data_IF_412822398871
#
_entry.id   IF_412822398871
#
_cell.length_a   1.000
_cell.length_b   1.000
_cell.length_c   1.000
_cell.angle_alpha   90.00
_cell.angle_beta   90.00
_cell.angle_gamma   90.00
#
_symmetry.space_group_name_H-M   'P 1'
#
loop_
_entity.id
_entity.type
_entity.pdbx_description
1 polymer ?
#
# COMPACT_ATOMS: atom_id res chain seq x y z
N UNK A 1 -11.59 9.55 -11.38
CA UNK A 1 -11.87 8.86 -10.31
C UNK A 1 -10.84 9.92 -9.63
N UNK A 2 -11.04 10.45 -8.30
CA UNK A 2 -9.90 11.42 -7.75
C UNK A 2 -9.09 10.56 -7.29
N UNK A 3 -7.20 11.12 -7.27
CA UNK A 3 -6.80 10.42 -6.49
C UNK A 3 -5.94 11.29 -5.63
N UNK A 4 -6.02 11.51 -3.99
CA UNK A 4 -5.03 12.21 -3.06
C UNK A 4 -3.69 12.61 -3.93
N UNK A 5 -2.66 11.41 -4.20
CA UNK A 5 -1.71 11.89 -4.91
C UNK A 5 -1.39 12.83 -5.87
N UNK A 6 -2.54 13.39 -6.74
CA UNK A 6 -2.59 14.20 -7.59
C UNK A 6 -2.12 15.43 -6.85
N UNK A 7 -2.20 16.17 -5.92
CA UNK A 7 -1.82 17.21 -5.24
C UNK A 7 -0.64 16.85 -5.11
N UNK A 8 0.53 15.99 -4.71
CA UNK A 8 1.90 15.63 -4.85
C UNK A 8 2.34 15.77 -5.83
N UNK A 9 1.43 15.53 -6.72
CA UNK A 9 2.66 14.88 -7.91
C UNK A 9 2.30 16.76 -8.64
N UNK A 10 1.08 17.32 -8.34
CA UNK A 10 1.21 18.39 -9.06
C UNK A 10 2.16 19.58 -8.48
N UNK A 11 2.58 19.26 -6.97
CA UNK A 11 3.61 20.08 -5.92
C UNK A 11 5.05 19.63 -6.67
N UNK A 12 4.99 18.61 -6.68
CA UNK A 12 6.70 17.90 -7.86
C UNK A 12 6.82 18.98 -9.10
N UNK A 13 5.85 18.85 -9.77
CA UNK A 13 5.25 18.96 -11.22
C UNK A 13 6.15 20.72 -11.29
N UNK A 14 5.45 21.23 -10.59
CA UNK A 14 5.58 22.85 -9.84
C UNK A 14 6.82 23.23 -9.78
N UNK A 15 7.94 21.95 -9.32
CA UNK A 15 9.19 22.80 -8.46
C UNK A 15 9.99 22.84 -9.70
N UNK A 16 10.73 23.96 -9.66
CA UNK A 16 11.58 24.31 -10.50
C UNK A 16 13.15 23.66 -10.39
N UNK A 17 13.42 23.23 -9.34
CA UNK A 17 14.19 22.11 -8.84
C UNK A 17 14.34 21.30 -8.56
N UNK A 18 13.07 20.26 -9.39
CA UNK A 18 12.54 18.60 -9.33
C UNK A 18 13.77 17.78 -10.47
N UNK A 19 14.14 16.87 -9.45
CA UNK A 19 14.53 15.85 -10.38
C UNK A 19 13.54 14.62 -10.72
N UNK A 20 14.32 14.09 -11.94
CA UNK A 20 13.19 13.25 -12.47
C UNK A 20 12.16 12.21 -11.41
N UNK A 21 11.27 11.85 -11.16
CA UNK A 21 10.12 11.13 -10.47
C UNK A 21 10.13 9.78 -10.93
N UNK A 22 10.55 9.13 -9.74
CA UNK A 22 10.48 7.35 -9.81
C UNK A 22 8.99 7.34 -8.73
N UNK A 23 8.22 6.68 -9.76
CA UNK A 23 6.67 6.43 -9.32
C UNK A 23 6.97 4.90 -9.49
N UNK A 24 6.90 4.52 -7.89
CA UNK A 24 6.34 3.13 -7.42
C UNK A 24 5.37 2.21 -6.70
N UNK A 25 5.47 1.21 -6.32
CA UNK A 25 4.14 0.87 -5.43
C UNK A 25 3.51 -0.61 -5.99
N UNK A 26 2.73 -0.92 -5.53
CA UNK A 26 2.28 -2.63 -6.19
C UNK A 26 1.59 -2.58 -7.39
N UNK A 27 1.46 -4.25 -8.11
CA UNK A 27 1.26 -3.66 -9.28
C UNK A 27 -0.76 -3.39 -9.01
N UNK A 28 -1.52 -2.96 -9.83
CA UNK A 28 -2.98 -2.28 -10.30
C UNK A 28 -3.31 -1.17 -9.31
N UNK A 29 -2.26 -0.67 -8.50
CA UNK A 29 -2.50 0.71 -7.88
C UNK A 29 -2.75 1.94 -8.45
N UNK A 30 -2.75 1.80 -9.51
CA UNK A 30 -2.89 3.27 -10.62
C UNK A 30 -2.05 4.11 -10.76
N UNK A 31 -1.16 3.89 -11.03
CA UNK A 31 0.44 4.60 -11.61
C UNK A 31 0.11 5.04 -12.73
N UNK A 32 -0.21 4.22 -13.52
CA UNK A 32 -0.10 4.81 -15.23
C UNK A 32 -1.48 5.79 -15.05
N UNK A 33 -2.34 5.57 -14.53
CA UNK A 33 -3.75 6.31 -14.66
C UNK A 33 -3.33 7.45 -13.57
N UNK A 34 -2.37 7.60 -12.68
CA UNK A 34 -2.51 9.08 -11.94
C UNK A 34 -1.12 9.69 -12.60
N UNK A 35 -0.16 9.26 -13.42
CA UNK A 35 0.28 9.85 -14.19
C UNK A 35 -0.23 10.24 -15.85
N UNK A 36 -0.54 9.24 -16.42
CA UNK A 36 -0.82 9.96 -17.39
C UNK A 36 -2.49 10.34 -18.19
N UNK A 37 -3.22 9.97 -17.27
CA UNK A 37 -5.19 10.74 -17.44
C UNK A 37 -4.86 11.14 -16.65
N UNK A 38 -4.39 11.98 -15.38
CA UNK A 38 -5.09 12.79 -14.30
C UNK A 38 -3.95 13.77 -14.34
N UNK A 39 -2.45 13.98 -14.75
CA UNK A 39 -1.72 14.62 -15.06
C UNK A 39 -1.39 15.03 -16.37
N UNK A 40 -1.13 14.30 -16.87
CA UNK A 40 -1.41 13.88 -18.59
C UNK A 40 -2.29 14.63 -19.98
N UNK A 41 -3.43 14.01 -19.29
CA UNK A 41 -4.49 14.03 -19.89
C UNK A 41 -5.46 15.44 -19.65
N UNK A 42 -5.43 15.26 -17.99
CA UNK A 42 -6.74 16.28 -17.25
C UNK A 42 -6.03 17.92 -17.57
N UNK A 43 -4.46 17.43 -16.81
CA UNK A 43 -4.00 19.00 -16.23
C UNK A 43 -2.98 19.48 -17.46
N UNK A 44 -2.52 18.63 -18.33
CA UNK A 44 -1.33 19.03 -19.40
C UNK A 44 -1.87 19.15 -20.45
N UNK A 45 -3.32 19.05 -20.82
CA UNK A 45 -4.01 18.45 -22.25
C UNK A 45 -3.43 18.21 -22.95
N UNK A 46 -3.10 16.69 -22.94
CA UNK A 46 -2.16 15.96 -23.58
C UNK A 46 -0.73 16.19 -24.19
N UNK A 47 -0.18 17.15 -23.49
CA UNK A 47 0.84 17.93 -23.95
C UNK A 47 2.22 17.30 -23.64
N UNK A 48 2.09 15.71 -23.72
CA UNK A 48 3.62 15.04 -22.85
C UNK A 48 3.41 13.95 -23.90
N UNK A 49 4.87 13.16 -24.15
CA UNK A 49 5.35 12.02 -24.73
C UNK A 49 5.31 10.81 -23.57
N UNK A 50 4.73 9.54 -23.95
CA UNK A 50 4.27 8.39 -23.44
C UNK A 50 4.83 7.09 -24.14
N UNK A 51 5.68 6.76 -23.27
CA UNK A 51 6.84 5.66 -23.44
C UNK A 51 6.54 4.46 -22.77
N UNK A 52 6.28 3.76 -23.58
CA UNK A 52 6.13 1.95 -22.88
C UNK A 52 6.97 1.18 -23.02
N UNK A 53 7.87 1.10 -21.75
CA UNK A 53 9.51 0.87 -22.00
C UNK A 53 9.48 -0.76 -22.27
N UNK A 54 8.48 -1.85 -21.88
CA UNK A 54 8.09 -2.83 -22.05
C UNK A 54 7.20 -3.84 -23.68
N UNK A 55 6.63 -2.71 -24.13
CA UNK A 55 6.00 -2.81 -25.42
C UNK A 55 6.59 -2.19 -26.85
N UNK A 56 7.64 -1.28 -26.56
CA UNK A 56 8.14 -0.21 -27.61
C UNK A 56 9.14 -0.82 -28.07
N UNK A 57 8.71 -2.04 -28.72
CA UNK A 57 10.26 -2.72 -29.54
C UNK A 57 11.18 -1.81 -30.30
N UNK A 58 11.10 -0.74 -30.90
CA UNK A 58 11.67 1.00 -31.57
C UNK A 58 12.26 1.28 -30.27
N UNK A 59 11.88 1.58 -29.20
CA UNK A 59 12.88 2.42 -27.97
C UNK A 59 13.45 1.19 -27.44
N UNK A 60 13.31 -0.15 -27.47
CA UNK A 60 14.15 -0.76 -26.94
C UNK A 60 15.15 -1.30 -27.48
N UNK A 61 15.02 -1.71 -29.04
CA UNK A 61 15.92 -1.29 -29.89
C UNK A 61 17.38 -0.23 -30.01
N UNK A 62 16.47 0.90 -29.97
CA UNK A 62 17.40 1.91 -30.05
C UNK A 62 18.47 1.96 -28.66
N UNK A 63 17.98 1.74 -27.44
CA UNK A 63 18.39 2.11 -26.05
C UNK A 63 19.52 0.59 -26.10
N UNK A 64 19.05 -0.04 -26.22
CA UNK A 64 20.13 -1.44 -26.57
C UNK A 64 21.53 -1.48 -27.26
N UNK A 65 21.19 -0.68 -28.15
CA UNK A 65 22.10 -0.22 -29.39
C UNK A 65 23.00 0.94 -28.61
N UNK A 66 22.89 1.08 -27.29
CA UNK A 66 23.68 2.13 -26.86
C UNK A 66 23.62 4.08 -27.58
N UNK A 67 22.16 4.07 -27.86
CA UNK A 67 21.72 5.35 -28.26
C UNK A 67 22.15 6.68 -27.66
N UNK A 68 22.77 7.48 -28.37
CA UNK A 68 23.25 9.00 -27.85
C UNK A 68 22.02 9.65 -27.58
N UNK A 69 22.07 11.01 -26.62
CA UNK A 69 20.55 11.18 -26.28
C UNK A 69 20.02 12.55 -27.45
N UNK A 70 21.10 12.61 -28.44
CA UNK A 70 20.14 13.31 -29.66
C UNK A 70 19.49 13.03 -30.84
N UNK A 71 20.16 11.38 -30.72
CA UNK A 71 19.21 10.28 -31.67
C UNK A 71 17.72 9.91 -31.03
N UNK A 72 17.94 9.66 -29.44
CA UNK A 72 16.59 9.66 -28.72
C UNK A 72 15.52 10.25 -28.81
N UNK A 73 15.94 11.81 -29.23
CA UNK A 73 15.28 13.11 -28.94
C UNK A 73 14.64 13.31 -30.12
N UNK A 74 15.58 13.02 -31.20
CA UNK A 74 15.06 13.03 -32.55
C UNK A 74 13.74 11.59 -33.19
N UNK A 75 14.18 10.38 -31.97
CA UNK A 75 13.64 9.44 -32.58
C UNK A 75 12.01 9.95 -31.62
N UNK A 76 12.16 10.66 -30.42
CA UNK A 76 10.66 10.85 -30.08
C UNK A 76 10.34 11.94 -30.39
N UNK A 77 10.77 13.13 -31.48
CA UNK A 77 10.34 13.67 -32.36
C UNK A 77 9.87 15.20 -31.50
N UNK A 78 10.38 15.27 -30.47
CA UNK A 78 10.37 16.47 -29.04
C UNK A 78 10.42 17.80 -30.01
N UNK A 79 8.94 17.88 -30.20
CA UNK A 79 8.95 19.65 -30.65
C UNK A 79 8.92 20.35 -29.15
N UNK A 80 10.30 20.81 -28.66
CA UNK A 80 10.47 21.29 -27.24
C UNK A 80 9.27 22.60 -27.10
N UNK A 81 8.37 23.11 -28.04
CA UNK A 81 7.69 24.37 -27.82
C UNK A 81 6.14 23.53 -26.68
N UNK A 82 5.95 22.44 -27.26
CA UNK A 82 4.76 21.97 -26.89
C UNK A 82 4.32 21.02 -25.91
N UNK A 83 6.02 20.38 -25.35
CA UNK A 83 5.73 18.85 -24.70
C UNK A 83 6.15 19.71 -23.03
N UNK A 84 5.72 19.11 -22.47
CA UNK A 84 5.45 19.09 -20.86
C UNK A 84 5.63 18.07 -20.12
N UNK A 85 5.55 17.28 -20.48
CA UNK A 85 5.92 15.77 -19.77
C UNK A 85 6.67 14.83 -20.60
N UNK A 86 7.29 14.00 -19.85
CA UNK A 86 8.02 12.87 -20.57
C UNK A 86 7.98 11.78 -19.05
N UNK A 87 7.17 10.52 -19.84
CA UNK A 87 6.60 9.13 -19.20
C UNK A 87 6.98 8.11 -19.98
N UNK A 88 7.98 7.67 -18.81
CA UNK A 88 8.48 6.44 -19.15
C UNK A 88 7.83 5.19 -18.10
N UNK A 89 7.08 4.71 -18.66
CA UNK A 89 6.12 3.78 -17.79
C UNK A 89 6.39 2.17 -18.25
N UNK A 90 6.31 1.24 -17.14
CA UNK A 90 7.27 -0.67 -16.90
C UNK A 90 8.78 -0.07 -17.65
N UNK A 91 9.19 0.80 -16.51
CA UNK A 91 11.02 0.74 -16.90
C UNK A 91 11.55 -0.41 -15.57
N UNK A 92 10.99 -0.69 -14.94
CA UNK A 92 11.36 -1.77 -13.81
C UNK A 92 12.55 -1.36 -13.38
N UNK A 93 13.84 -2.13 -13.04
CA UNK A 93 14.95 -2.04 -12.64
C UNK A 93 15.82 -2.14 -14.00
N UNK A 94 15.52 -2.02 -15.44
CA UNK A 94 16.47 -1.78 -16.39
C UNK A 94 17.26 -0.80 -16.51
N UNK A 95 18.71 -1.39 -15.71
CA UNK A 95 19.94 -0.28 -15.99
C UNK A 95 20.35 1.00 -16.95
N UNK A 96 19.50 0.37 -18.31
CA UNK A 96 19.87 1.03 -19.26
C UNK A 96 19.11 2.19 -19.60
N UNK A 97 18.12 1.68 -19.15
CA UNK A 97 17.01 3.02 -19.22
C UNK A 97 16.97 3.94 -18.46
N UNK A 98 17.24 3.65 -17.16
CA UNK A 98 17.35 4.25 -16.02
C UNK A 98 18.19 5.57 -16.11
N UNK A 99 20.11 4.93 -17.12
CA UNK A 99 20.85 5.25 -17.41
C UNK A 99 20.82 6.58 -18.52
N UNK A 100 19.74 6.37 -19.70
CA UNK A 100 19.38 6.89 -20.31
C UNK A 100 17.90 8.50 -19.90
N UNK A 101 17.60 7.72 -18.82
CA UNK A 101 16.23 9.10 -18.20
C UNK A 101 17.30 10.28 -17.80
N UNK A 102 18.63 9.40 -16.98
CA UNK A 102 19.46 10.31 -16.20
C UNK A 102 19.98 11.73 -16.72
N UNK A 103 20.91 11.00 -18.16
CA UNK A 103 20.94 11.41 -19.43
C UNK A 103 20.26 12.76 -19.86
N UNK A 104 18.89 12.15 -19.97
CA UNK A 104 18.25 13.35 -20.51
C UNK A 104 17.90 14.69 -19.81
N UNK A 105 17.68 13.93 -18.28
CA UNK A 105 17.32 15.36 -17.64
C UNK A 105 18.76 16.05 -17.12
N UNK A 106 20.17 15.66 -17.70
CA UNK A 106 21.12 16.38 -17.64
C UNK A 106 20.81 17.41 -18.91
N UNK A 107 20.62 16.62 -19.90
CA UNK A 107 20.40 17.62 -21.43
C UNK A 107 18.93 18.44 -21.54
N UNK A 108 17.90 17.84 -20.98
CA UNK A 108 16.79 19.09 -20.80
C UNK A 108 16.69 19.67 -19.96
N UNK A 109 17.37 19.76 -18.37
CA UNK A 109 17.70 20.28 -17.47
C UNK A 109 16.08 20.49 -16.68
N UNK A 110 15.49 21.37 -17.26
CA UNK A 110 14.01 22.03 -17.03
C UNK A 110 12.48 20.77 -17.65
N UNK A 111 13.05 19.99 -18.25
CA UNK A 111 11.94 19.55 -18.96
C UNK A 111 11.24 18.03 -17.54
N UNK A 112 10.17 18.11 -17.12
CA UNK A 112 9.58 17.26 -16.08
C UNK A 112 10.25 15.74 -17.11
N UNK A 113 9.95 14.85 -16.02
CA UNK A 113 10.59 13.25 -16.83
C UNK A 113 10.21 12.38 -15.88
N UNK A 114 9.08 11.40 -15.82
CA UNK A 114 8.51 10.43 -14.80
C UNK A 114 8.95 9.45 -15.60
N UNK A 115 9.11 8.37 -14.19
CA UNK A 115 9.81 6.84 -14.70
C UNK A 115 8.80 6.38 -13.86
N UNK A 116 7.78 5.25 -13.94
CA UNK A 116 7.23 4.90 -13.73
C UNK A 116 7.55 3.41 -13.87
N UNK A 117 7.61 2.63 -12.07
CA UNK A 117 8.18 1.25 -12.14
C UNK A 117 7.03 -0.05 -11.46
N UNK A 118 6.68 -0.89 -12.53
CA UNK A 118 5.37 -1.61 -11.99
C UNK A 118 6.07 -3.32 -11.60
N UNK A 119 7.24 -3.89 -11.59
CA UNK A 119 7.59 -4.61 -11.15
C UNK A 119 9.17 -4.17 -10.58
N UNK A 120 10.11 -5.15 -9.90
CA UNK A 120 11.37 -5.59 -9.43
C UNK A 120 11.39 -6.62 -9.46
N UNK A 121 12.77 -7.10 -10.41
CA UNK A 121 13.20 -8.55 -10.71
C UNK A 121 14.13 -8.51 -9.41
N UNK A 122 13.68 -10.03 -8.58
CA UNK A 122 14.41 -10.22 -7.84
C UNK A 122 15.76 -10.94 -7.76
N UNK A 123 16.41 -11.02 -8.86
CA UNK A 123 17.91 -11.10 -9.47
C UNK A 123 18.50 -9.75 -9.65
N UNK A 124 17.88 -8.60 -9.59
CA UNK A 124 18.79 -7.48 -9.82
C UNK A 124 19.84 -7.28 -8.06
N UNK A 125 21.28 -7.09 -8.45
CA UNK A 125 21.58 -6.97 -7.18
C UNK A 125 21.14 -5.61 -6.70
N UNK A 126 21.66 -5.72 -4.94
CA UNK A 126 20.43 -4.32 -4.56
C UNK A 126 21.35 -3.20 -4.58
N UNK A 127 21.84 -2.97 -5.64
CA UNK A 127 22.35 -1.38 -6.11
C UNK A 127 21.64 -0.29 -6.32
N UNK A 128 21.12 -0.02 -5.46
CA UNK A 128 19.92 1.45 -5.53
C UNK A 128 20.60 2.53 -5.43
N UNK A 129 21.63 3.02 -6.12
CA UNK A 129 22.88 3.58 -5.92
C UNK A 129 21.94 5.01 -6.85
N UNK A 130 21.18 4.69 -7.64
CA UNK A 130 20.63 4.98 -9.25
C UNK A 130 19.56 5.87 -8.29
N UNK A 131 18.90 5.57 -7.74
CA UNK A 131 17.79 5.63 -6.81
C UNK A 131 17.90 7.45 -5.86
N UNK A 132 18.91 7.85 -5.79
CA UNK A 132 19.46 9.08 -5.18
C UNK A 132 19.61 10.13 -6.10
N UNK A 133 19.44 9.88 -7.71
CA UNK A 133 19.14 10.69 -8.53
C UNK A 133 17.61 10.94 -8.78
N UNK A 134 16.51 10.44 -8.26
CA UNK A 134 15.45 10.72 -8.27
C UNK A 134 14.53 11.27 -7.14
N UNK A 135 13.38 12.20 -7.38
CA UNK A 135 12.75 12.11 -6.10
C UNK A 135 11.78 10.72 -6.27
N UNK A 136 10.97 10.88 -5.14
CA UNK A 136 10.03 9.22 -5.04
C UNK A 136 9.05 9.59 -4.38
N UNK A 137 7.75 8.90 -5.06
CA UNK A 137 6.48 8.48 -4.87
C UNK A 137 6.03 7.62 -4.93
N UNK A 138 4.99 6.87 -3.63
CA UNK A 138 5.11 5.50 -3.74
C UNK A 138 3.12 5.52 -3.96
N UNK A 139 2.81 4.77 -5.34
CA UNK A 139 1.26 4.69 -5.33
C UNK A 139 0.66 3.77 -4.72
N UNK A 140 0.07 3.68 -4.02
CA UNK A 140 -1.00 2.62 -3.04
C UNK A 140 -2.07 2.65 -3.97
N UNK A 141 -3.14 0.99 -3.57
CA UNK A 141 -4.32 1.37 -3.80
C UNK A 141 -5.04 2.09 -2.92
N UNK A 142 -6.61 2.52 -3.76
CA UNK A 142 -7.36 3.69 -2.41
C UNK A 142 -7.36 3.10 -1.03
N UNK A 143 -7.09 4.32 -0.36
CA UNK A 143 -7.58 4.01 0.78
C UNK A 143 -8.95 3.97 0.99
N UNK A 144 -9.47 3.94 2.46
CA UNK A 144 -10.96 4.22 2.56
C UNK A 144 -11.02 5.77 2.83
N UNK A 145 -10.43 6.46 2.98
CA UNK A 145 -10.99 8.00 2.61
C UNK A 145 -11.40 8.11 1.14
N UNK A 146 -10.08 7.65 0.17
CA UNK A 146 -10.25 7.90 -1.19
C UNK A 146 -12.08 7.15 -1.57
N UNK A 147 -11.80 6.19 -1.14
CA UNK A 147 -13.05 5.24 -1.36
C UNK A 147 -14.44 6.04 -1.15
N UNK A 148 -14.49 6.26 0.22
CA UNK A 148 -15.98 7.07 0.33
C UNK A 148 -15.86 8.55 -0.56
N UNK A 149 -14.88 9.07 -0.31
CA UNK A 149 -15.22 10.40 -1.78
C UNK A 149 -15.94 9.73 -2.83
N UNK A 150 -15.16 8.31 -3.47
CA UNK A 150 -15.78 8.42 -4.70
C UNK A 150 -17.60 7.57 -4.62
N UNK A 151 -17.56 6.77 -3.05
CA UNK A 151 -18.47 6.31 -2.99
C UNK A 151 -19.88 6.83 -2.40
N UNK A 152 -19.79 8.15 -1.45
CA UNK A 152 -20.69 8.97 -1.02
C UNK A 152 -19.79 10.47 -0.64
N UNK A 153 -20.13 11.18 -1.34
CA UNK A 153 -19.43 12.95 -1.38
C UNK A 153 -19.86 13.51 0.08
N UNK A 154 -21.02 13.21 0.16
CA UNK A 154 -21.78 13.99 1.62
C UNK A 154 -21.37 13.28 2.83
N UNK A 155 -21.39 11.89 3.03
CA UNK A 155 -20.62 11.29 4.23
C UNK A 155 -19.30 11.77 3.87
N UNK A 156 -18.81 11.72 3.12
CA UNK A 156 -16.99 12.07 2.87
C UNK A 156 -16.87 13.65 3.77
N UNK A 157 -17.69 15.01 3.15
CA UNK A 157 -17.42 15.76 3.45
C UNK A 157 -17.57 15.72 4.99
N UNK A 158 -19.35 15.26 5.82
CA UNK A 158 -19.36 15.23 6.97
C UNK A 158 -18.10 14.28 7.89
N UNK A 159 -17.27 13.46 7.23
CA UNK A 159 -16.58 12.94 8.27
C UNK A 159 -15.18 13.53 8.37
N UNK A 160 -14.62 14.37 7.25
CA UNK A 160 -13.61 15.33 6.86
C UNK A 160 -13.64 16.44 8.17
N UNK A 161 -14.60 16.99 7.65
CA UNK A 161 -15.19 18.30 8.80
C UNK A 161 -14.78 17.43 10.31
N UNK A 162 -15.01 16.42 10.77
CA UNK A 162 -14.93 16.10 12.43
C UNK A 162 -13.67 15.86 12.00
N UNK A 163 -12.99 15.53 11.74
CA UNK A 163 -11.36 15.23 12.13
C UNK A 163 -10.46 16.81 11.82
N UNK A 164 -10.83 17.79 10.84
CA UNK A 164 -10.47 18.35 10.21
C UNK A 164 -10.75 19.54 11.28
N UNK A 165 -11.84 19.98 11.66
CA UNK A 165 -12.57 20.87 12.62
C UNK A 165 -13.44 20.84 13.35
N UNK A 166 -13.15 19.58 14.00
CA UNK A 166 -13.96 19.01 15.42
C UNK A 166 -15.41 19.21 15.30
N UNK A 167 -16.03 19.06 14.38
CA UNK A 167 -17.23 19.06 13.99
C UNK A 167 -18.06 17.54 14.25
N UNK A 168 -19.00 18.01 15.11
CA UNK A 168 -19.49 16.71 15.77
C UNK A 168 -20.64 15.94 14.62
N UNK A 169 -20.72 14.64 14.60
CA UNK A 169 -21.40 13.83 13.29
C UNK A 169 -21.90 12.49 13.90
N UNK A 170 -23.38 12.80 13.93
CA UNK A 170 -24.73 12.07 14.76
C UNK A 170 -23.82 10.56 14.27
N UNK A 171 -24.82 9.60 15.05
CA UNK A 171 -24.53 8.37 15.54
C UNK A 171 -25.03 7.53 13.69
N UNK A 172 -26.41 7.86 13.20
CA UNK A 172 -26.50 7.53 12.14
C UNK A 172 -25.90 7.77 11.18
N UNK A 173 -24.89 8.90 10.37
CA UNK A 173 -23.87 9.47 9.83
C UNK A 173 -22.36 8.32 10.33
N UNK A 174 -22.37 7.57 11.46
CA UNK A 174 -21.42 7.13 11.58
C UNK A 174 -21.85 5.61 11.67
N UNK A 175 -22.69 4.86 11.45
CA UNK A 175 -23.48 3.66 11.57
C UNK A 175 -23.11 3.70 9.63
N UNK A 176 -23.73 4.97 8.98
CA UNK A 176 -23.77 4.50 7.68
C UNK A 176 -22.23 4.63 6.82
N UNK A 177 -20.82 4.78 7.64
CA UNK A 177 -19.73 5.15 7.52
C UNK A 177 -19.12 3.91 7.77
N UNK A 178 -19.96 3.23 9.03
CA UNK A 178 -19.39 1.91 9.06
C UNK A 178 -20.06 0.94 7.79
N UNK A 179 -21.14 1.18 7.69
CA UNK A 179 -21.74 -0.10 6.35
C UNK A 179 -20.56 0.09 5.28
N UNK A 180 -20.29 1.44 5.09
CA UNK A 180 -19.25 1.90 3.36
C UNK A 180 -17.64 1.07 3.55
N UNK A 181 -17.72 1.57 4.87
CA UNK A 181 -16.24 0.57 5.46
C UNK A 181 -16.17 -0.91 5.08
N UNK A 182 -17.09 -1.58 5.64
CA UNK A 182 -17.31 -3.05 5.18
C UNK A 182 -17.22 -3.89 3.97
N UNK A 183 -18.50 -2.46 2.73
CA UNK A 183 -17.73 -2.97 1.93
C UNK A 183 -16.59 -2.76 1.03
N UNK A 184 -15.87 -1.56 1.40
CA UNK A 184 -14.35 -1.20 1.19
C UNK A 184 -13.59 -2.96 1.64
N UNK A 185 -13.62 -3.15 2.72
CA UNK A 185 -13.01 -4.42 3.57
C UNK A 185 -13.11 -5.36 2.53
N UNK A 186 -14.31 -5.53 2.16
CA UNK A 186 -14.91 -6.68 1.26
C UNK A 186 -14.09 -6.86 -0.06
N UNK A 187 -14.52 -5.54 -0.46
CA UNK A 187 -13.67 -4.96 -1.87
C UNK A 187 -12.47 -4.72 -2.13
N UNK A 188 -11.88 -4.20 -1.59
CA UNK A 188 -10.22 -3.72 -1.89
C UNK A 188 -10.59 -2.05 -2.07
N UNK A 189 -9.32 -1.90 -2.16
CA UNK A 189 -9.05 -0.47 -3.12
C UNK A 189 -8.23 -0.47 -4.40
N UNK A 190 -8.25 -1.32 -5.35
CA UNK A 190 -8.08 -1.65 -6.60
C UNK A 190 -8.83 -0.74 -7.34
N UNK A 191 -8.19 0.33 -8.24
CA UNK A 191 -8.51 1.25 -8.69
C UNK A 191 -9.93 0.73 -10.09
N UNK A 192 -9.68 -0.50 -10.57
CA UNK A 192 -10.62 -1.33 -11.46
C UNK A 192 -11.34 -1.59 -11.00
N UNK A 193 -11.30 -2.53 -9.21
CA UNK A 193 -12.34 -2.80 -8.77
C UNK A 193 -13.16 -1.97 -8.14
N UNK A 194 -12.86 -1.05 -8.13
CA UNK A 194 -14.05 -0.01 -6.65
C UNK A 194 -14.27 0.74 -8.08
N UNK A 195 -13.72 1.12 -9.16
CA UNK A 195 -14.73 1.39 -10.70
C UNK A 195 -15.74 0.43 -10.83
N UNK A 196 -15.74 -0.81 -10.67
CA UNK A 196 -16.70 -1.90 -11.26
C UNK A 196 -17.74 -2.19 -10.41
N UNK A 197 -17.55 -2.17 -8.94
CA UNK A 197 -18.32 -1.58 -8.37
C UNK A 197 -18.73 -0.94 -8.45
N UNK A 198 -18.67 0.62 -7.86
CA UNK A 198 -19.53 1.83 -8.08
C UNK A 198 -20.51 1.96 -9.11
N UNK A 199 -19.75 1.63 -10.63
CA UNK A 199 -20.65 1.98 -11.57
C UNK A 199 -21.63 1.03 -11.54
N UNK A 200 -21.57 -0.61 -11.16
CA UNK A 200 -22.28 -1.64 -11.33
C UNK A 200 -23.61 -2.07 -10.43
N UNK A 201 -22.90 -1.86 -9.23
CA UNK A 201 -23.56 -1.98 -7.58
C UNK A 201 -23.52 -3.55 -7.70
N UNK A 202 -23.25 -4.63 -8.31
CA UNK A 202 -22.99 -6.13 -8.44
C UNK A 202 -21.80 -6.41 -7.69
N UNK A 203 -21.69 -7.21 -6.70
CA UNK A 203 -20.79 -7.92 -6.08
C UNK A 203 -20.49 -8.76 -7.20
N UNK A 204 -20.82 -10.04 -8.04
CA UNK A 204 -20.67 -10.98 -8.64
C UNK A 204 -19.63 -10.77 -9.95
N UNK A 205 -20.25 -9.59 -10.13
CA UNK A 205 -18.76 -8.61 -11.48
C UNK A 205 -17.74 -8.13 -10.93
N UNK A 206 -18.20 -7.29 -9.88
CA UNK A 206 -16.78 -7.29 -9.05
C UNK A 206 -15.65 -8.55 -8.25
N UNK A 207 -16.40 -9.82 -8.05
CA UNK A 207 -15.47 -10.79 -8.27
C UNK A 207 -14.84 -11.26 -8.95
N UNK A 208 -15.64 -11.25 -10.13
CA UNK A 208 -14.87 -11.68 -11.32
C UNK A 208 -13.29 -10.60 -12.01
N UNK A 209 -13.39 -9.22 -11.47
CA UNK A 209 -12.49 -8.41 -11.54
C UNK A 209 -11.70 -8.95 -10.58
N UNK A 210 -11.89 -8.80 -9.57
CA UNK A 210 -10.95 -9.59 -8.38
C UNK A 210 -9.96 -10.73 -8.26
N UNK A 211 -10.60 -11.58 -9.36
CA UNK A 211 -10.58 -12.95 -9.49
C UNK A 211 -9.53 -12.84 -10.94
N UNK A 212 -9.50 -11.94 -11.93
CA UNK A 212 -8.91 -11.41 -13.30
C UNK A 212 -7.51 -11.42 -12.35
N UNK A 213 -7.25 -9.71 -11.66
CA UNK A 213 -6.43 -9.21 -11.00
C UNK A 213 -5.26 -9.87 -10.69
N UNK A 214 -6.02 -11.10 -9.60
CA UNK A 214 -4.97 -11.79 -8.33
C UNK A 214 -4.92 -12.94 -9.38
N UNK A 215 -5.19 -13.48 -10.84
CA UNK A 215 -4.95 -14.49 -11.70
C UNK A 215 -3.85 -13.66 -12.75
N UNK A 216 -3.39 -13.05 -12.28
CA UNK A 216 -2.69 -11.93 -13.34
C UNK A 216 -1.43 -11.41 -12.02
N UNK A 217 -1.34 -11.31 -11.39
CA UNK A 217 -0.26 -11.54 -10.61
C UNK A 217 0.57 -12.30 -10.17
N UNK A 218 -0.44 -13.99 -9.61
CA UNK A 218 0.00 -14.75 -9.94
C UNK A 218 0.74 -14.76 -11.40
N UNK A 219 0.01 -15.16 -12.74
CA UNK A 219 0.96 -15.45 -13.90
C UNK A 219 2.53 -14.44 -14.42
N UNK A 220 2.27 -13.64 -13.40
CA UNK A 220 3.30 -12.53 -13.14
C UNK A 220 4.45 -12.74 -12.36
N UNK A 221 4.33 -14.00 -11.51
CA UNK A 221 5.97 -14.34 -10.78
C UNK A 221 6.56 -14.89 -11.37
N UNK A 222 6.25 -15.83 -12.81
CA UNK A 222 7.21 -16.34 -13.22
C UNK A 222 8.10 -15.46 -13.94
N UNK A 223 7.72 -14.28 -14.12
CA UNK A 223 8.80 -13.04 -14.57
C UNK A 223 9.83 -12.61 -13.90
N UNK A 224 9.23 -12.75 -12.67
CA UNK A 224 10.35 -11.96 -11.61
C UNK A 224 11.15 -12.55 -10.77
N UNK A 225 11.43 -13.63 -11.03
CA UNK A 225 12.22 -14.85 -10.19
C UNK A 225 13.28 -15.65 -11.15
N UNK A 226 14.25 -15.67 -10.82
CA UNK A 226 15.12 -16.24 -11.77
C UNK A 226 14.77 -17.89 -12.01
N UNK A 227 14.29 -19.04 -11.08
CA UNK A 227 14.18 -19.77 -11.33
C UNK A 227 12.42 -20.61 -11.15
N UNK A 228 12.01 -21.77 -11.62
CA UNK A 228 10.49 -22.06 -11.64
C UNK A 228 10.38 -22.02 -10.31
N UNK A 229 11.49 -22.69 -9.03
CA UNK A 229 10.58 -23.45 -8.15
C UNK A 229 10.56 -22.06 -7.25
N UNK A 230 11.41 -20.88 -7.07
CA UNK A 230 11.18 -19.30 -6.65
C UNK A 230 9.75 -18.87 -6.90
N UNK A 231 9.72 -19.07 -7.90
CA UNK A 231 8.09 -18.78 -8.79
C UNK A 231 6.82 -19.38 -8.25
N UNK A 232 6.78 -20.67 -7.94
CA UNK A 232 6.13 -21.85 -7.33
C UNK A 232 6.08 -21.15 -6.14
N UNK A 233 6.96 -21.22 -5.11
CA UNK A 233 6.82 -20.78 -4.13
C UNK A 233 6.21 -20.00 -3.72
N UNK A 234 6.79 -18.56 -4.88
CA UNK A 234 6.04 -17.22 -4.48
C UNK A 234 4.60 -17.38 -4.60
N UNK A 235 3.95 -18.00 -5.40
CA UNK A 235 2.64 -18.51 -5.43
C UNK A 235 1.94 -19.17 -4.56
N UNK A 236 2.92 -20.28 -3.89
CA UNK A 236 2.65 -20.66 -2.38
C UNK A 236 2.44 -19.82 -1.36
N UNK A 237 3.44 -19.00 -1.04
CA UNK A 237 3.49 -18.25 -0.54
C UNK A 237 2.16 -16.94 -0.51
N UNK A 238 2.26 -16.17 -1.75
CA UNK A 238 0.96 -15.43 -1.92
C UNK A 238 -0.30 -16.13 -1.16
N UNK A 239 -0.92 -17.35 -1.99
CA UNK A 239 -2.04 -18.28 -1.65
C UNK A 239 -2.87 -17.90 -0.10
N UNK A 240 -1.58 -18.37 0.94
CA UNK A 240 -1.64 -18.46 2.14
C UNK A 240 -1.58 -17.27 3.18
N UNK A 241 -1.60 -16.29 2.57
CA UNK A 241 -1.29 -15.41 3.55
C UNK A 241 -2.32 -14.88 4.20
N UNK A 242 -3.97 -14.95 3.80
CA UNK A 242 -5.11 -14.80 4.70
C UNK A 242 -4.92 -16.25 5.95
N UNK A 243 -5.12 -17.72 5.37
CA UNK A 243 -4.49 -18.60 5.93
C UNK A 243 -3.75 -18.43 7.37
N UNK A 244 -2.45 -17.44 7.11
CA UNK A 244 -1.69 -17.37 7.83
C UNK A 244 -2.07 -16.12 9.35
N UNK A 245 -2.91 -15.17 8.43
CA UNK A 245 -3.57 -14.18 9.70
C UNK A 245 -4.13 -14.87 11.05
N UNK A 246 -4.94 -16.05 10.59
CA UNK A 246 -5.26 -16.72 12.11
C UNK A 246 -4.39 -17.51 12.86
N UNK A 247 -2.99 -17.53 12.20
CA UNK A 247 -2.41 -18.03 13.53
C UNK A 247 -1.29 -16.88 14.11
N UNK A 248 -0.70 -17.20 15.06
CA UNK A 248 0.34 -16.13 15.84
C UNK A 248 1.51 -15.74 15.28
N UNK A 249 1.97 -16.66 14.12
CA UNK A 249 2.99 -16.12 13.08
C UNK A 249 3.20 -16.68 12.12
N UNK A 250 3.68 -16.06 10.96
CA UNK A 250 3.68 -16.99 9.66
C UNK A 250 4.61 -18.42 9.76
N UNK A 251 3.80 -19.29 9.31
CA UNK A 251 4.54 -20.90 9.73
C UNK A 251 4.46 -21.34 8.42
N UNK A 252 6.17 -21.97 7.90
CA UNK A 252 6.18 -22.35 6.77
C UNK A 252 4.94 -23.37 6.35
N UNK A 253 5.16 -24.27 7.52
CA UNK A 253 4.51 -25.63 7.40
C UNK A 253 3.46 -25.83 7.77
N UNK A 254 2.47 -25.03 7.46
CA UNK A 254 1.39 -24.35 7.03
C UNK A 254 0.58 -24.60 6.14
N UNK A 255 1.60 -24.17 4.84
CA UNK A 255 1.40 -25.22 3.65
C UNK A 255 1.52 -26.43 3.63
N UNK A 256 0.48 -27.14 2.71
CA UNK A 256 0.36 -28.16 2.10
C UNK A 256 1.26 -28.96 1.37
N UNK A 257 2.14 -27.70 1.27
CA UNK A 257 3.63 -28.63 0.56
C UNK A 257 5.05 -28.80 1.50
N UNK A 258 5.97 -29.46 0.67
CA UNK A 258 7.09 -29.38 1.48
C UNK A 258 8.15 -28.08 1.86
N UNK A 259 7.52 -26.98 1.90
CA UNK A 259 7.97 -25.41 1.58
C UNK A 259 8.61 -25.66 3.29
N UNK A 260 10.03 -25.71 2.78
CA UNK A 260 11.24 -25.31 4.72
C UNK A 260 11.06 -23.66 4.26
N UNK A 261 11.70 -23.42 6.10
CA UNK A 261 11.55 -21.54 6.14
C UNK A 261 12.87 -21.16 5.24
N UNK A 262 14.14 -21.85 4.99
CA UNK A 262 15.12 -21.59 3.68
C UNK A 262 14.84 -21.45 2.75
N UNK A 263 13.41 -22.29 2.20
CA UNK A 263 13.04 -21.96 0.76
C UNK A 263 12.03 -20.59 0.07
N UNK A 264 12.09 -20.20 1.86
CA UNK A 264 10.73 -19.22 1.16
C UNK A 264 11.95 -17.51 1.61
N UNK A 265 12.94 -17.37 1.66
CA UNK A 265 13.72 -15.94 1.73
C UNK A 265 13.04 -15.76 0.33
N UNK A 266 13.80 -15.71 -0.43
CA UNK A 266 13.67 -15.80 -1.87
C UNK A 266 12.45 -14.95 -2.12
N UNK A 267 11.43 -16.33 -2.16
CA UNK A 267 9.94 -16.25 -2.86
C UNK A 267 9.18 -14.88 -1.80
N UNK A 268 9.29 -14.94 -0.48
CA UNK A 268 9.11 -13.51 0.40
C UNK A 268 9.68 -12.37 -0.04
N UNK A 269 10.75 -12.24 -0.14
CA UNK A 269 11.67 -10.91 -0.13
C UNK A 269 11.17 -10.59 -1.57
N UNK A 270 10.78 -11.29 -2.93
CA UNK A 270 10.37 -11.05 -4.04
C UNK A 270 8.98 -10.39 -4.10
N UNK A 271 8.08 -10.79 -3.26
CA UNK A 271 6.86 -10.42 -2.78
C UNK A 271 6.70 -8.77 -2.36
N UNK A 272 7.90 -8.54 -1.16
CA UNK A 272 8.02 -7.55 -0.48
C UNK A 272 8.82 -6.58 -1.13
N UNK A 273 9.65 -6.71 -2.00
CA UNK A 273 10.60 -6.15 -2.96
C UNK A 273 9.15 -4.98 -4.00
N UNK A 274 7.92 -5.69 -4.35
CA UNK A 274 7.13 -6.01 -5.32
C UNK A 274 5.92 -5.12 -5.02
N UNK A 275 6.11 -4.75 -3.25
CA UNK A 275 5.23 -4.56 -2.46
C UNK A 275 3.67 -5.28 -2.56
N UNK A 276 3.75 -6.46 -2.75
CA UNK A 276 2.34 -6.97 -3.08
C UNK A 276 2.04 -7.70 -1.48
N UNK A 277 3.18 -7.88 -0.57
CA UNK A 277 2.74 -8.23 1.25
C UNK A 277 4.22 -7.29 1.75
N UNK A 278 3.09 -7.00 2.90
CA UNK A 278 4.34 -6.56 4.13
C UNK A 278 4.45 -7.46 4.78
N UNK A 279 5.88 -7.22 5.47
CA UNK A 279 6.22 -8.00 7.00
C UNK A 279 6.26 -7.60 8.27
N UNK A 280 5.71 -7.67 8.97
CA UNK A 280 5.75 -6.97 10.19
C UNK A 280 6.55 -7.82 11.33
N UNK A 281 7.24 -7.58 12.06
CA UNK A 281 7.86 -8.66 12.80
C UNK A 281 7.77 -8.84 13.90
N UNK A 282 7.98 -9.70 15.20
CA UNK A 282 7.28 -9.03 16.38
C UNK A 282 8.57 -8.95 16.93
N UNK A 283 8.31 -7.95 17.88
CA UNK A 283 9.70 -7.98 18.99
C UNK A 283 8.83 -8.41 20.48
N UNK A 284 9.98 -8.54 21.42
CA UNK A 284 9.53 -8.42 22.70
C UNK A 284 9.97 -7.76 23.32
N UNK A 285 10.95 -6.64 23.27
CA UNK A 285 11.14 -4.96 23.68
C UNK A 285 11.03 -4.05 23.05
N UNK A 286 11.30 -2.94 23.30
CA UNK A 286 10.32 -1.47 22.35
C UNK A 286 12.22 -1.13 22.16
N UNK A 287 13.18 -1.18 22.96
CA UNK A 287 14.63 -0.99 22.49
C UNK A 287 14.96 -2.00 20.84
N UNK A 288 14.39 -2.91 20.34
CA UNK A 288 14.61 -3.41 19.50
C UNK A 288 13.50 -2.81 18.21
N UNK A 289 13.20 -1.74 18.02
CA UNK A 289 12.04 -1.16 17.54
C UNK A 289 12.88 -1.26 16.18
N UNK A 290 13.60 -0.57 16.07
CA UNK A 290 14.60 0.37 14.98
C UNK A 290 15.58 -0.82 14.88
N UNK A 291 15.65 -1.91 15.49
CA UNK A 291 16.80 -2.74 14.71
C UNK A 291 16.45 -3.73 13.57
N UNK A 292 17.06 -3.73 12.87
CA UNK A 292 16.31 -4.21 11.32
C UNK A 292 17.05 -5.62 11.41
N UNK A 293 16.81 -6.46 12.89
CA UNK A 293 17.08 -7.78 12.37
C UNK A 293 16.08 -8.53 12.09
N UNK A 294 16.24 -8.97 10.86
CA UNK A 294 15.96 -9.50 9.95
C UNK A 294 15.64 -10.85 10.52
N UNK A 295 16.40 -11.22 11.36
CA UNK A 295 16.70 -12.68 12.05
C UNK A 295 15.20 -12.94 12.81
N UNK A 296 14.39 -12.12 13.02
CA UNK A 296 13.41 -12.77 13.85
C UNK A 296 12.25 -13.41 13.44
N UNK A 297 12.28 -14.94 13.85
CA UNK A 297 11.55 -16.26 13.68
C UNK A 297 10.39 -16.05 13.90
N UNK A 298 9.63 -15.03 14.23
CA UNK A 298 8.24 -14.41 14.43
C UNK A 298 8.17 -13.20 13.77
N UNK A 299 7.25 -13.81 12.58
CA UNK A 299 6.87 -12.68 11.66
C UNK A 299 4.97 -12.65 11.33
N UNK A 300 4.57 -11.79 11.06
CA UNK A 300 3.45 -11.77 10.52
C UNK A 300 3.45 -11.27 8.51
N UNK A 301 2.64 -11.55 7.56
CA UNK A 301 2.47 -11.15 6.53
C UNK A 301 1.23 -10.82 5.98
N UNK A 302 0.91 -9.67 5.54
CA UNK A 302 -0.31 -9.06 5.06
C UNK A 302 -0.27 -8.55 3.08
N UNK A 303 -1.25 -8.56 3.28
CA UNK A 303 -1.72 -8.52 1.81
C UNK A 303 -1.65 -7.04 1.38
N UNK A 304 -1.20 -6.62 0.31
CA UNK A 304 -1.54 -5.32 0.18
C UNK A 304 -2.65 -4.53 -0.40
N UNK A 305 -3.62 -5.25 -0.75
CA UNK A 305 -5.11 -5.12 -0.89
C UNK A 305 -6.29 -6.36 -0.09
N UNK A 306 -7.07 -5.60 0.19
CA UNK A 306 -8.28 -6.54 0.97
C UNK A 306 -8.91 -7.31 -0.02
N UNK A 307 -8.99 -6.86 -1.55
CA UNK A 307 -9.86 -7.88 -2.49
C UNK A 307 -9.38 -8.62 -2.75
N UNK A 308 -8.02 -8.04 -2.96
CA UNK A 308 -7.02 -9.48 -3.37
C UNK A 308 -6.65 -10.40 -1.95
N UNK A 309 -6.44 -10.10 -1.13
CA UNK A 309 -6.63 -11.03 0.33
C UNK A 309 -7.88 -11.53 0.44
N UNK A 310 -9.19 -11.40 0.10
CA UNK A 310 -10.64 -11.84 -0.01
C UNK A 310 -10.62 -12.68 -1.37
N UNK A 311 -9.91 -12.56 -1.54
CA UNK A 311 -9.72 -13.74 -3.42
C UNK A 311 -9.33 -15.52 -2.81
N UNK A 312 -8.63 -15.25 -1.53
CA UNK A 312 -8.07 -16.10 -1.01
C UNK A 312 -9.06 -16.79 0.51
N UNK A 313 -9.98 -15.89 0.63
CA UNK A 313 -10.83 -16.32 1.88
C UNK A 313 -12.28 -16.69 1.22
N UNK A 314 -12.50 -17.42 1.22
CA UNK A 314 -14.18 -18.93 1.15
C UNK A 314 -15.05 -18.20 1.19
N UNK A 315 -15.04 -18.09 2.81
CA UNK A 315 -16.07 -17.31 3.18
C UNK A 315 -16.51 -16.16 2.98
N UNK A 316 -15.87 -15.43 2.57
CA UNK A 316 -15.85 -14.00 1.88
C UNK A 316 -16.25 -14.00 0.31
N UNK A 317 -15.03 -14.48 -0.20
CA UNK A 317 -15.15 -14.52 -1.77
C UNK A 317 -16.42 -15.56 -2.72
N UNK A 318 -16.96 -17.09 -1.93
CA UNK A 318 -18.21 -17.67 -2.10
C UNK A 318 -19.82 -16.99 -2.27
N UNK A 319 -19.33 -15.67 -1.06
CA UNK A 319 -21.11 -14.93 -0.80
C UNK A 319 -21.55 -14.80 -2.09
N UNK A 320 -22.92 -14.66 -1.92
CA UNK A 320 -23.55 -14.43 -3.31
C UNK A 320 -23.96 -12.94 -3.63
N UNK A 321 -23.77 -12.33 -2.28
CA UNK A 321 -24.02 -10.74 -2.26
C UNK A 321 -23.75 -10.12 -1.47
N UNK A 322 -23.39 -8.86 -1.21
CA UNK A 322 -22.43 -8.12 -0.45
C UNK A 322 -22.72 -7.92 0.71
N UNK A 323 -23.69 -7.78 1.28
CA UNK A 323 -24.68 -7.98 2.76
C UNK A 323 -23.89 -9.69 2.98
N UNK A 324 -24.29 -10.98 2.45
CA UNK A 324 -23.07 -11.80 3.37
C UNK A 324 -22.12 -12.08 3.23
N UNK A 325 -21.51 -11.07 2.39
CA UNK A 325 -19.97 -10.92 2.76
C UNK A 325 -19.64 -10.45 3.86
N UNK A 326 -20.27 -9.13 3.83
CA UNK A 326 -20.01 -8.36 4.91
C UNK A 326 -20.25 -8.65 6.44
N UNK A 327 -20.97 -9.80 6.42
CA UNK A 327 -21.06 -10.21 7.59
C UNK A 327 -20.36 -11.38 7.90
N UNK A 328 -19.18 -12.55 6.77
CA UNK A 328 -18.44 -12.92 7.60
C UNK A 328 -17.32 -12.02 7.28
N UNK A 329 -17.18 -10.81 7.55
CA UNK A 329 -15.96 -10.09 8.28
C UNK A 329 -15.38 -10.42 9.67
N UNK A 330 -13.94 -10.67 9.36
CA UNK A 330 -13.03 -11.63 10.59
C UNK A 330 -12.47 -10.27 11.00
N UNK A 331 -11.44 -10.47 12.36
CA UNK A 331 -10.67 -9.80 12.46
C UNK A 331 -9.49 -9.58 11.94
N UNK A 332 -8.82 -10.83 11.40
CA UNK A 332 -8.05 -10.86 10.01
C UNK A 332 -7.54 -9.70 9.37
N UNK A 333 -8.99 -9.56 9.00
CA UNK A 333 -9.38 -8.40 7.47
C UNK A 333 -8.98 -7.05 8.45
N UNK A 334 -9.48 -6.59 9.57
CA UNK A 334 -9.34 -5.60 10.34
C UNK A 334 -7.79 -5.26 10.56
N UNK A 335 -7.21 -6.46 10.74
CA UNK A 335 -5.69 -6.31 11.11
C UNK A 335 -4.97 -5.94 9.64
N UNK A 336 -5.55 -6.69 8.87
CA UNK A 336 -5.00 -6.11 7.42
C UNK A 336 -4.81 -4.94 7.18
N UNK A 337 -6.44 -4.52 7.42
CA UNK A 337 -6.51 -3.34 6.89
C UNK A 337 -5.45 -1.97 7.75
N UNK A 338 -5.26 -2.49 8.96
CA UNK A 338 -4.35 -1.06 9.76
C UNK A 338 -3.55 -1.62 9.47
N UNK A 339 -2.62 -2.61 8.56
CA UNK A 339 -1.29 -2.24 8.55
C UNK A 339 -0.98 -1.64 7.41
N UNK A 340 -2.16 -2.56 6.30
CA UNK A 340 -2.03 -1.31 4.68
C UNK A 340 -1.73 0.06 5.31
N UNK A 341 -2.78 0.43 6.03
CA UNK A 341 -2.73 2.33 6.52
C UNK A 341 -1.32 2.80 6.95
N UNK A 342 -0.99 1.88 7.84
CA UNK A 342 0.57 2.01 8.46
C UNK A 342 1.62 1.99 7.57
N UNK A 343 1.46 1.26 6.64
CA UNK A 343 2.66 1.11 5.20
C UNK A 343 2.79 2.38 4.32
N UNK A 344 1.96 3.35 4.63
CA UNK A 344 1.94 4.08 4.14
C UNK A 344 3.06 5.23 4.64
N UNK A 345 3.01 5.20 6.00
CA UNK A 345 3.27 6.46 6.71
C UNK A 345 4.46 6.09 7.52
N UNK A 346 4.62 5.08 7.86
CA UNK A 346 5.67 4.38 8.57
C UNK A 346 6.87 3.18 7.89
N UNK A 347 7.71 3.35 8.35
CA UNK A 347 8.72 2.23 7.36
C UNK A 347 9.07 1.26 8.50
N UNK A 348 9.46 1.45 9.26
CA UNK A 348 9.20 0.50 10.26
C UNK A 348 8.11 -0.06 11.40
N UNK A 349 7.16 -0.87 11.36
CA UNK A 349 5.85 -1.55 11.66
C UNK A 349 6.85 -2.70 12.31
N UNK A 350 6.33 -2.77 13.87
CA UNK A 350 6.32 -4.07 14.16
C UNK A 350 5.13 -4.60 15.48
N UNK A 351 4.92 -5.62 16.09
CA UNK A 351 4.08 -5.52 17.20
C UNK A 351 4.66 -6.44 18.18
N UNK A 352 3.64 -6.30 19.17
CA UNK A 352 3.85 -6.98 20.06
C UNK A 352 2.97 -8.23 20.26
N UNK A 353 2.61 -9.41 20.88
CA UNK A 353 1.81 -10.16 21.24
C UNK A 353 2.33 -10.97 22.85
N UNK A 354 1.16 -10.22 23.81
CA UNK A 354 1.90 -10.94 25.22
C UNK A 354 1.49 -12.07 25.41
N UNK A 355 2.16 -12.86 26.30
CA UNK A 355 1.52 -14.38 26.01
C UNK A 355 0.60 -14.05 27.33
N UNK A 356 -0.57 -15.20 26.93
CA UNK A 356 -1.80 -15.14 27.24
C UNK A 356 -3.12 -13.91 26.82
N UNK A 357 -2.19 -13.40 25.87
CA UNK A 357 -3.42 -12.04 25.35
C UNK A 357 -3.77 -12.14 23.88
N UNK A 358 -5.09 -12.12 23.56
CA UNK A 358 -5.20 -11.93 22.18
C UNK A 358 -4.88 -10.92 21.41
N UNK A 359 -4.68 -9.95 22.44
CA UNK A 359 -4.73 -8.50 21.31
C UNK A 359 -3.34 -8.52 20.80
N UNK A 360 -3.32 -7.56 19.17
CA UNK A 360 -2.02 -7.27 18.68
C UNK A 360 -1.96 -6.08 19.41
N UNK A 361 -0.78 -5.28 19.31
CA UNK A 361 -0.14 -4.16 19.41
C UNK A 361 0.52 -3.95 18.63
N UNK A 362 0.53 -3.00 17.39
CA UNK A 362 1.54 -2.61 16.47
C UNK A 362 1.88 -1.42 17.49
N UNK A 363 3.84 -1.17 16.62
CA UNK A 363 4.85 -0.19 17.11
C UNK A 363 4.96 0.33 16.16
N UNK A 364 5.26 1.66 15.60
CA UNK A 364 5.95 2.13 14.68
C UNK A 364 6.57 3.19 14.76
N UNK A 365 7.08 3.45 14.34
CA UNK A 365 8.48 4.65 13.98
C UNK A 365 8.63 5.56 13.10
N UNK A 366 8.65 7.04 13.53
CA UNK A 366 8.62 8.01 12.27
C UNK A 366 8.98 9.29 13.26
N UNK A 367 10.15 9.63 12.50
CA UNK A 367 11.15 10.64 13.53
C UNK A 367 11.40 10.75 14.46
N UNK A 368 11.79 9.60 15.15
CA UNK A 368 12.18 9.32 16.82
C UNK A 368 10.70 9.66 17.20
N UNK A 369 9.77 9.26 17.02
CA UNK A 369 8.50 9.42 17.40
C UNK A 369 7.75 8.15 17.42
N UNK A 370 7.68 7.21 18.66
CA UNK A 370 7.02 6.32 18.96
C UNK A 370 5.34 6.23 18.81
N UNK A 371 4.81 5.30 18.39
CA UNK A 371 3.04 5.62 18.10
C UNK A 371 2.87 4.37 18.14
N UNK A 372 1.71 3.26 19.41
CA UNK A 372 1.53 2.48 19.43
C UNK A 372 0.02 2.37 19.03
N UNK A 373 -0.13 1.37 18.35
CA UNK A 373 -1.66 1.11 17.88
C UNK A 373 -2.49 -0.08 18.11
N UNK A 374 -3.48 -0.23 18.70
CA UNK A 374 -4.35 -1.74 18.74
C UNK A 374 -5.27 -1.66 18.53
N UNK A 375 -6.06 -3.00 17.74
CA UNK A 375 -7.62 -3.14 17.76
C UNK A 375 -8.06 -3.90 18.47
N UNK A 376 -8.27 -3.65 19.80
CA UNK A 376 -8.67 -4.25 20.70
C UNK A 376 -10.22 -3.16 21.37
N UNK A 377 -11.26 -4.45 22.02
CA UNK A 377 -12.26 -4.02 22.89
C UNK A 377 -11.81 -4.26 24.27
N UNK A 378 -10.66 -4.44 24.95
CA UNK A 378 -10.72 -4.66 26.41
C UNK A 378 -9.44 -3.99 26.86
N UNK A 379 -9.52 -4.21 28.76
CA UNK A 379 -8.75 -3.41 29.12
C UNK A 379 -7.33 -3.50 29.27
N UNK A 380 -6.98 -4.76 28.66
CA UNK A 380 -5.57 -5.06 28.14
C UNK A 380 -4.64 -4.13 27.77
N UNK A 381 -5.33 -3.38 26.65
CA UNK A 381 -4.46 -2.86 25.87
C UNK A 381 -3.40 -1.65 26.94
N UNK A 382 -4.34 -1.13 28.16
CA UNK A 382 -3.43 -0.36 28.98
C UNK A 382 -2.49 -0.92 29.69
N UNK A 383 -2.45 -2.45 30.23
CA UNK A 383 -1.43 -2.81 30.68
C UNK A 383 -0.45 -3.59 29.65
N UNK A 384 -1.01 -3.62 28.66
CA UNK A 384 0.38 -3.73 27.82
C UNK A 384 1.16 -2.78 27.41
N UNK A 385 0.09 -1.55 27.13
CA UNK A 385 1.09 0.22 27.30
C UNK A 385 2.20 0.02 28.17
N UNK A 386 1.53 -0.27 29.23
CA UNK A 386 2.38 -0.14 30.44
C UNK A 386 3.43 -0.65 31.05
N UNK A 387 3.31 -1.85 30.27
CA UNK A 387 4.96 -3.19 30.63
C UNK A 387 5.67 -2.91 29.42
N UNK A 388 5.11 -2.08 28.20
CA UNK A 388 6.41 -1.74 27.01
C UNK A 388 6.64 -0.24 27.50
N UNK A 389 5.81 0.62 28.29
CA UNK A 389 6.39 2.04 27.96
C UNK A 389 7.33 1.87 29.16
N UNK A 390 8.09 0.91 29.87
CA UNK A 390 9.13 1.66 31.24
C UNK A 390 10.00 2.38 31.39
N UNK A 391 10.70 2.91 29.79
CA UNK A 391 11.54 3.65 29.33
C UNK A 391 11.01 4.91 28.91
N UNK A 392 9.42 5.27 29.23
CA UNK A 392 8.60 6.26 28.48
C UNK A 392 9.03 6.58 27.15
N UNK A 393 9.47 5.84 26.64
CA UNK A 393 9.16 6.30 25.26
C UNK A 393 8.05 6.39 24.43
N UNK A 394 7.28 5.76 24.31
CA UNK A 394 5.89 5.97 23.86
C UNK A 394 4.97 6.66 24.48
N UNK A 395 5.20 7.64 23.55
CA UNK A 395 4.08 9.24 23.81
C UNK A 395 2.79 9.32 23.31
N UNK A 396 2.78 8.25 22.00
CA UNK A 396 1.17 8.29 21.74
C UNK A 396 0.71 6.88 21.67
N UNK A 397 -0.65 6.54 21.77
CA UNK A 397 -1.30 5.62 21.56
C UNK A 397 -2.49 5.59 20.81
N UNK A 398 -2.98 4.56 20.15
CA UNK A 398 -4.78 4.95 19.54
C UNK A 398 -4.82 3.83 19.75
N UNK A 399 -6.07 3.63 20.31
CA UNK A 399 -7.32 2.34 20.35
C UNK A 399 -8.16 2.42 19.13
N UNK A 400 -8.11 1.94 18.44
CA UNK A 400 -9.20 1.28 17.23
C UNK A 400 -10.43 0.75 17.94
N UNK A 401 -11.55 0.75 17.00
CA UNK A 401 -12.89 0.44 17.31
C UNK A 401 -13.56 -0.05 16.44
N UNK A 402 -14.49 -1.03 16.22
CA UNK A 402 -14.90 -1.81 15.07
C UNK A 402 -16.22 -1.57 14.59
N UNK A 403 -16.97 -1.27 16.07
CA UNK A 403 -18.36 -0.66 16.32
C UNK A 403 -18.76 0.36 16.89
N UNK A 404 -19.80 1.18 16.59
CA UNK A 404 -19.97 2.36 17.99
C UNK A 404 -20.10 1.48 19.18
N UNK A 405 -19.06 2.37 20.34
CA UNK A 405 -19.73 1.54 21.24
C UNK A 405 -20.68 2.18 22.36
N UNK A 406 -21.31 1.25 22.71
CA UNK A 406 -22.36 1.38 23.85
C UNK A 406 -21.96 2.44 24.77
N UNK A 407 -21.18 2.52 25.43
CA UNK A 407 -20.67 3.89 26.63
C UNK A 407 -20.13 4.72 25.88
N UNK A 408 -19.89 5.78 26.78
CA UNK A 408 -19.98 6.95 25.91
C UNK A 408 -17.65 6.77 25.75
N UNK A 409 -17.25 7.29 24.36
CA UNK A 409 -15.83 7.31 24.40
C UNK A 409 -15.41 7.81 25.41
N UNK A 410 -14.44 7.74 25.61
CA UNK A 410 -13.22 8.72 26.42
C UNK A 410 -12.93 9.70 25.97
N UNK A 411 -12.51 11.00 26.40
CA UNK A 411 -12.35 12.28 25.91
C UNK A 411 -11.26 12.09 24.86
N UNK A 412 -10.92 12.63 23.99
CA UNK A 412 -10.16 12.96 23.27
C UNK A 412 -8.94 13.61 24.27
N UNK A 413 -7.42 12.43 24.27
CA UNK A 413 -6.33 13.11 24.21
C UNK A 413 -6.35 12.93 26.34
N UNK A 414 -6.67 11.52 26.89
CA UNK A 414 -7.06 11.51 27.92
C UNK A 414 -5.36 10.98 27.78
N UNK A 415 -4.41 11.57 29.16
CA UNK A 415 -3.17 11.26 29.52
C UNK A 415 -3.21 10.35 30.08
N UNK A 416 -2.55 8.79 30.42
CA UNK A 416 -2.37 7.47 30.99
C UNK A 416 -1.11 7.31 30.88
N UNK A 417 -0.41 7.61 32.35
CA UNK A 417 1.10 7.41 32.43
C UNK A 417 1.41 8.45 30.94
N UNK A 418 1.24 9.42 31.43
CA UNK A 418 2.47 10.25 30.38
C UNK A 418 1.97 9.63 28.86
N UNK A 419 1.10 8.85 28.53
CA UNK A 419 0.94 8.14 27.39
C UNK A 419 -0.72 9.42 26.69
N UNK A 420 -0.44 10.09 25.53
CA UNK A 420 -1.65 10.18 24.76
C UNK A 420 -2.20 9.46 24.03
N UNK A 421 -3.40 8.80 24.94
CA UNK A 421 -4.47 8.27 24.16
C UNK A 421 -5.59 8.95 23.83
N UNK A 422 -5.58 8.35 22.05
CA UNK A 422 -6.55 8.42 21.11
C UNK A 422 -7.72 7.40 20.97
N UNK A 423 -9.16 7.46 21.71
CA UNK A 423 -10.12 6.59 21.19
C UNK A 423 -10.45 6.35 19.45
N UNK A 424 -10.53 6.00 18.83
CA UNK A 424 -11.28 6.42 17.69
C UNK A 424 -11.94 4.78 16.44
N UNK A 425 -12.68 5.24 15.64
CA UNK A 425 -13.31 4.21 14.54
C UNK A 425 -12.21 3.86 13.67
N UNK A 426 -12.01 2.86 13.65
CA UNK A 426 -10.68 1.59 12.48
C UNK A 426 -10.92 2.66 11.72
N UNK A 427 -12.10 2.71 11.08
CA UNK A 427 -11.84 3.59 9.70
C UNK A 427 -11.41 5.27 9.63
N UNK A 428 -11.04 5.57 10.44
CA UNK A 428 -10.59 6.91 11.02
C UNK A 428 -9.05 7.22 10.50
N UNK A 429 -8.77 5.94 10.42
CA UNK A 429 -6.80 5.81 10.36
C UNK A 429 -6.70 6.39 9.00
N UNK A 430 -7.27 6.10 7.78
CA UNK A 430 -7.02 6.97 6.46
C UNK A 430 -7.46 8.43 6.49
N UNK A 431 -7.90 9.08 7.88
CA UNK A 431 -8.25 10.42 8.15
C UNK A 431 -6.88 11.37 8.69
N UNK A 432 -6.62 10.19 9.38
CA UNK A 432 -6.11 10.77 10.88
C UNK A 432 -4.29 10.58 10.48
N UNK A 433 -3.87 9.70 9.55
CA UNK A 433 -2.22 9.32 9.82
C UNK A 433 -2.13 10.31 8.54
N UNK A 434 -2.61 11.20 7.48
CA UNK A 434 -1.93 12.08 6.70
C UNK A 434 -1.36 13.24 6.92
#
# INVERSE_FOLDING_TARGET
MYRKYIEGLKKWYKNENRRPLAISGPRFSGKTYLVKTLLGDSILNKQYIYIDCDRDITFLKLINKGIKVEELLSYLSINYNNIKLLIFDNVDENKTIISVIEKLHEYLQTMPIVMIQTSKKYYSSKDTTYMNSFDKMTIYPLDFEEYLLVRDKYLYINIKNHFENGKRINKTIKEDIFEIFKEYLVIGGLPEVVVTYIETKNYGITKDVIQKLSQQLINGFGRNYLNVTSAYNAVEVFQNVYGSLNQSFFKAASFEGTLRIRDMNIPLNGLIDNKIVSLVSKIDNIANISSNNTHNKHFRVYMYDLGILNYQNDEIFFKKSMEEAKKAIKSALLENYIVNELCKYFENIKYVKLKNKKDLVFLCTKDEAYLALSFSNTRSFFSTLSLLNKDNIIINAIKLYDKIPSKKIRSDNEIINDIKLKEMPIFALSFVLN
#
